data_IF_621038682911
#
_entry.id   IF_621038682911
#
_cell.length_a   1.000
_cell.length_b   1.000
_cell.length_c   1.000
_cell.angle_alpha   90.00
_cell.angle_beta   90.00
_cell.angle_gamma   90.00
#
_symmetry.space_group_name_H-M   'P 1'
#
loop_
_entity.id
_entity.type
_entity.pdbx_description
1 polymer ?
#
# COMPACT_ATOMS: atom_id res chain seq x y z
N UNK A 1 -4.37 27.62 5.58
CA UNK A 1 -2.61 27.19 5.80
C UNK A 1 -2.66 25.52 4.97
N UNK A 2 -2.06 25.45 4.08
CA UNK A 2 -1.57 24.12 3.42
C UNK A 2 -1.12 23.46 4.39
N UNK A 3 -1.42 22.20 5.20
CA UNK A 3 -0.60 21.39 5.86
C UNK A 3 0.56 20.18 4.71
N UNK A 4 1.36 20.48 4.53
CA UNK A 4 2.39 19.66 4.03
C UNK A 4 2.37 18.35 4.59
N UNK A 5 2.05 17.28 3.85
CA UNK A 5 2.51 16.02 4.54
C UNK A 5 3.89 15.42 3.45
N UNK A 6 4.90 14.17 3.57
CA UNK A 6 5.65 13.62 3.21
C UNK A 6 5.13 12.17 3.50
N UNK A 7 5.46 11.63 2.32
CA UNK A 7 5.63 10.38 2.32
C UNK A 7 6.77 9.68 1.57
N UNK A 8 7.43 8.90 2.45
CA UNK A 8 8.61 8.11 2.10
C UNK A 8 8.63 6.74 1.95
N UNK A 9 8.78 6.04 0.82
CA UNK A 9 8.39 4.39 0.70
C UNK A 9 10.21 4.22 0.49
N UNK A 10 10.48 2.91 0.79
CA UNK A 10 11.58 1.98 0.54
C UNK A 10 11.16 0.76 0.03
N UNK A 11 11.39 -0.27 -0.72
CA UNK A 11 11.25 -1.46 -1.49
C UNK A 11 12.25 -2.40 -2.34
N UNK A 12 12.40 -3.05 -2.21
CA UNK A 12 12.88 -4.70 -2.88
C UNK A 12 12.34 -5.43 -3.10
N UNK A 13 12.10 -6.07 -4.51
CA UNK A 13 11.24 -7.35 -4.87
C UNK A 13 12.79 -8.43 -5.05
N UNK A 14 12.40 -8.95 -4.75
CA UNK A 14 13.09 -10.70 -4.55
C UNK A 14 13.18 -11.38 -5.53
N UNK A 15 13.62 -11.87 -6.81
CA UNK A 15 13.14 -12.80 -7.95
C UNK A 15 13.27 -14.36 -7.15
N UNK A 16 12.34 -15.32 -7.43
CA UNK A 16 12.35 -16.90 -7.01
C UNK A 16 11.63 -17.66 -7.57
N UNK A 17 11.71 -19.36 -7.55
CA UNK A 17 11.46 -20.19 -8.15
C UNK A 17 9.32 -20.06 -8.07
N UNK A 18 8.90 -19.68 -7.58
CA UNK A 18 7.31 -19.31 -7.10
C UNK A 18 7.35 -17.63 -7.48
N UNK A 19 7.77 -17.00 -8.31
CA UNK A 19 7.51 -15.32 -8.72
C UNK A 19 8.40 -13.98 -7.73
N UNK A 20 7.80 -13.51 -7.32
CA UNK A 20 8.42 -11.98 -7.05
C UNK A 20 7.84 -11.74 -5.65
N UNK A 21 9.13 -11.84 -4.89
CA UNK A 21 9.04 -11.42 -2.84
C UNK A 21 9.10 -9.93 -3.00
N UNK A 22 8.17 -8.96 -2.95
CA UNK A 22 8.58 -7.78 -2.42
C UNK A 22 8.47 -7.50 -1.37
N UNK A 23 9.38 -6.89 -0.27
CA UNK A 23 10.01 -6.71 1.01
C UNK A 23 9.67 -4.68 0.80
N UNK A 24 9.49 -4.53 2.09
CA UNK A 24 9.16 -2.81 1.92
C UNK A 24 8.64 -2.18 3.33
N UNK A 25 8.72 -1.06 3.53
CA UNK A 25 8.57 0.26 4.54
C UNK A 25 8.57 1.48 3.68
N UNK A 26 7.32 1.83 4.32
CA UNK A 26 6.89 3.46 4.24
C UNK A 26 6.13 4.09 5.56
N UNK A 27 7.06 5.55 5.33
CA UNK A 27 6.68 6.19 6.22
C UNK A 27 5.56 7.57 5.75
N UNK A 28 4.98 7.14 7.02
CA UNK A 28 3.85 8.79 6.41
C UNK A 28 3.27 9.03 7.57
N UNK A 29 2.50 10.55 6.64
CA UNK A 29 2.18 11.44 7.70
C UNK A 29 3.43 12.69 8.46
N UNK A 30 4.44 12.39 7.70
CA UNK A 30 6.15 13.22 8.40
C UNK A 30 4.97 15.15 8.12
N UNK A 31 5.04 15.59 8.89
CA UNK A 31 4.64 16.60 8.33
C UNK A 31 5.91 17.65 8.54
N UNK A 32 5.80 18.82 7.71
CA UNK A 32 7.07 19.47 6.82
C UNK A 32 6.72 21.00 7.33
N UNK A 33 7.42 22.14 7.71
CA UNK A 33 7.07 23.07 8.29
C UNK A 33 7.08 23.59 9.37
N UNK A 34 6.55 24.82 9.56
CA UNK A 34 6.35 24.99 10.86
C UNK A 34 4.90 24.61 11.73
N UNK A 35 5.11 24.25 12.57
CA UNK A 35 4.04 23.02 13.44
C UNK A 35 3.50 24.56 14.41
N UNK A 36 2.38 25.12 13.61
CA UNK A 36 2.07 26.10 14.62
C UNK A 36 0.45 25.54 14.67
N UNK A 37 0.48 25.80 16.60
CA UNK A 37 -0.48 25.41 17.34
C UNK A 37 -1.15 26.69 17.93
N UNK A 38 -2.00 26.98 16.65
CA UNK A 38 -2.53 28.23 16.78
C UNK A 38 -4.11 27.57 17.77
N UNK A 39 -4.07 27.80 19.01
CA UNK A 39 -5.27 27.73 20.07
C UNK A 39 -5.15 26.17 21.21
N UNK A 40 -3.56 26.11 20.89
CA UNK A 40 -3.57 24.58 22.01
C UNK A 40 -4.31 23.39 21.55
N UNK A 41 -4.41 23.16 19.98
CA UNK A 41 -5.44 21.94 20.09
C UNK A 41 -5.12 21.50 18.70
N UNK A 42 -4.17 20.85 17.84
CA UNK A 42 -4.51 20.11 16.97
C UNK A 42 -2.87 19.08 16.84
N UNK A 43 -2.79 18.46 17.76
CA UNK A 43 -1.26 17.98 17.83
C UNK A 43 -0.34 17.67 16.77
N UNK A 44 0.83 17.44 17.15
CA UNK A 44 1.86 16.43 16.37
C UNK A 44 1.38 15.39 15.85
N UNK A 45 0.84 15.19 14.79
CA UNK A 45 0.56 14.07 14.25
C UNK A 45 1.89 12.92 13.94
N UNK A 46 1.94 12.21 15.13
CA UNK A 46 3.13 10.66 14.50
C UNK A 46 2.81 10.05 13.98
N UNK A 47 3.97 10.50 12.83
CA UNK A 47 4.15 9.43 11.61
C UNK A 47 3.84 7.90 11.87
N UNK A 48 3.21 7.91 10.76
CA UNK A 48 2.72 5.74 10.95
C UNK A 48 4.16 5.23 9.73
N UNK A 49 4.54 4.10 10.38
CA UNK A 49 5.38 3.23 9.71
C UNK A 49 4.32 1.90 9.17
N UNK A 50 4.56 1.75 8.07
CA UNK A 50 4.02 0.25 7.43
C UNK A 50 5.49 -0.39 6.93
N UNK A 51 5.45 -1.84 7.66
CA UNK A 51 6.42 -2.75 7.36
C UNK A 51 5.54 -3.03 6.49
N UNK A 52 5.97 -4.08 5.71
CA UNK A 52 5.12 -5.13 4.69
C UNK A 52 5.90 -6.09 3.70
N UNK A 53 5.47 -6.94 3.33
CA UNK A 53 5.88 -8.13 2.70
C UNK A 53 4.77 -9.08 1.84
N UNK A 54 5.39 -8.80 0.64
CA UNK A 54 4.65 -9.64 -0.21
C UNK A 54 5.10 -10.67 -1.29
N UNK A 55 4.48 -11.81 -1.26
CA UNK A 55 4.21 -12.83 -2.81
C UNK A 55 3.89 -12.72 -3.80
N UNK A 56 4.41 -12.75 -4.90
CA UNK A 56 3.09 -12.44 -6.20
C UNK A 56 3.44 -14.36 -6.87
N UNK A 57 2.52 -14.88 -7.43
CA UNK A 57 2.63 -16.01 -8.41
C UNK A 57 2.28 -15.95 -9.62
N UNK A 58 3.05 -16.14 -11.00
CA UNK A 58 2.38 -16.08 -11.80
C UNK A 58 1.75 -17.61 -12.36
N UNK A 59 0.63 -17.67 -12.44
CA UNK A 59 -0.47 -19.11 -12.98
C UNK A 59 -0.57 -19.22 -14.02
N UNK A 60 -0.23 -17.50 -14.92
CA UNK A 60 -0.38 -18.13 -16.32
C UNK A 60 0.97 -16.66 -17.02
N UNK A 61 0.93 -16.68 -18.33
CA UNK A 61 1.46 -15.61 -18.97
C UNK A 61 1.33 -14.33 -18.53
N UNK A 62 -0.12 -14.62 -18.19
CA UNK A 62 -0.95 -13.43 -18.14
C UNK A 62 -1.67 -13.40 -16.67
N UNK A 63 -2.17 -14.20 -15.80
CA UNK A 63 -2.31 -14.02 -14.85
C UNK A 63 -1.67 -14.33 -13.56
N UNK A 64 -1.93 -13.47 -12.27
CA UNK A 64 -0.41 -13.23 -11.44
C UNK A 64 -1.51 -13.65 -10.16
N UNK A 65 -1.42 -13.99 -9.01
CA UNK A 65 -1.72 -13.93 -8.03
C UNK A 65 -0.77 -13.57 -7.27
N UNK A 66 -0.91 -12.86 -5.73
CA UNK A 66 -0.25 -12.47 -4.58
C UNK A 66 -0.76 -12.56 -3.22
N UNK A 67 -0.21 -12.77 -2.24
CA UNK A 67 -0.28 -12.38 -0.74
C UNK A 67 0.66 -12.14 -0.13
N UNK A 68 -0.11 -11.21 0.71
CA UNK A 68 0.85 -10.19 1.62
C UNK A 68 0.23 -9.75 2.88
N UNK A 69 1.37 -9.38 3.47
CA UNK A 69 1.26 -8.80 4.70
C UNK A 69 1.37 -7.35 5.37
N UNK A 70 0.93 -6.17 5.84
CA UNK A 70 1.06 -4.78 6.11
C UNK A 70 1.08 -5.18 8.06
N UNK A 71 2.54 -4.89 8.77
CA UNK A 71 2.00 -3.98 10.34
C UNK A 71 2.24 -2.71 10.07
N UNK A 72 1.05 -2.15 10.55
CA UNK A 72 1.46 -0.48 10.47
C UNK A 72 1.15 -0.12 11.94
N UNK A 73 2.14 0.55 12.41
CA UNK A 73 2.71 0.89 13.44
C UNK A 73 2.83 2.13 13.29
N UNK A 74 2.52 3.37 15.13
CA UNK A 74 2.49 4.14 15.06
C UNK A 74 2.87 4.55 16.69
N UNK A 75 3.82 5.62 16.98
CA UNK A 75 4.17 6.26 18.54
C UNK A 75 5.11 4.99 19.06
N UNK A 76 5.33 3.58 17.99
CA UNK A 76 5.89 2.56 18.35
C UNK A 76 4.80 1.22 18.88
N UNK A 77 3.49 2.02 19.00
CA UNK A 77 2.47 0.70 18.66
C UNK A 77 1.93 -0.07 17.71
N UNK A 78 1.26 -0.67 17.80
CA UNK A 78 1.15 -1.31 16.42
C UNK A 78 -0.42 -0.84 16.97
N UNK A 79 -0.59 -0.44 15.41
CA UNK A 79 -2.16 0.10 14.76
C UNK A 79 -3.03 -1.03 14.44
N UNK A 80 -1.95 -1.52 13.44
CA UNK A 80 -3.57 -2.82 12.43
C UNK A 80 -2.30 -3.59 11.78
N UNK A 81 -2.86 -4.96 11.91
CA UNK A 81 -2.53 -5.77 11.04
C UNK A 81 -3.21 -6.11 9.76
N UNK A 82 -2.63 -6.27 8.91
CA UNK A 82 -3.50 -5.83 6.96
C UNK A 82 -2.84 -6.82 6.25
N UNK A 83 -3.47 -8.14 6.15
CA UNK A 83 -3.12 -9.58 5.44
C UNK A 83 -4.07 -8.82 4.59
N UNK A 84 -3.06 -9.14 3.09
CA UNK A 84 -4.14 -8.97 1.63
C UNK A 84 -3.41 -9.64 0.78
N UNK A 85 -4.86 -10.30 -0.37
CA UNK A 85 -4.49 -10.50 -1.59
C UNK A 85 -5.00 -10.13 -2.98
N UNK A 86 -4.07 -10.26 -3.74
CA UNK A 86 -4.30 -9.83 -5.14
C UNK A 86 -4.48 -10.51 -6.26
N UNK A 87 -5.43 -10.22 -6.66
CA UNK A 87 -5.18 -10.95 -8.76
C UNK A 87 -4.94 -9.62 -9.65
N UNK A 88 -4.53 -10.10 -11.11
CA UNK A 88 -4.16 -9.19 -11.68
C UNK A 88 -4.30 -10.12 -12.72
N UNK A 89 -4.40 -9.11 -14.30
CA UNK A 89 -4.58 -10.11 -15.58
C UNK A 89 -3.86 -9.21 -16.10
N UNK A 90 -2.25 -9.16 -16.90
CA UNK A 90 -1.57 -8.26 -18.10
C UNK A 90 -2.30 -8.41 -19.55
N UNK A 91 -2.62 -7.85 -20.26
CA UNK A 91 -3.14 -7.86 -21.78
C UNK A 91 -1.80 -7.53 -22.41
N UNK A 92 -1.93 -8.61 -23.65
CA UNK A 92 -0.80 -8.37 -24.64
C UNK A 92 -0.10 -7.20 -25.32
N UNK A 93 -1.72 -6.37 -25.10
CA UNK A 93 -2.01 -4.90 -25.92
C UNK A 93 -1.38 -3.62 -25.40
N UNK A 94 -0.51 -4.24 -23.53
CA UNK A 94 -0.22 -2.93 -22.64
C UNK A 94 -0.99 -2.79 -21.76
N UNK A 95 -2.80 -3.08 -21.44
CA UNK A 95 -3.15 -3.10 -20.81
C UNK A 95 -3.27 -4.35 -19.36
N UNK A 96 -3.62 -3.59 -18.06
CA UNK A 96 -3.78 -4.44 -17.08
C UNK A 96 -5.01 -3.91 -16.39
N UNK A 97 -5.28 -5.00 -15.22
CA UNK A 97 -6.38 -5.20 -14.24
C UNK A 97 -5.88 -5.60 -13.05
N UNK A 98 -6.53 -5.29 -12.22
CA UNK A 98 -5.81 -5.39 -10.60
C UNK A 98 -6.85 -5.50 -10.06
N UNK A 99 -6.84 -6.12 -8.51
CA UNK A 99 -7.85 -6.61 -7.77
C UNK A 99 -7.03 -6.59 -6.24
N UNK A 100 -6.96 -5.55 -5.68
CA UNK A 100 -6.16 -6.30 -3.88
C UNK A 100 -7.57 -6.22 -3.13
N UNK A 101 -7.53 -6.91 -2.16
CA UNK A 101 -7.96 -7.27 -0.92
C UNK A 101 -7.48 -7.01 0.31
N UNK A 102 -7.76 -6.30 1.19
CA UNK A 102 -6.88 -6.08 1.90
C UNK A 102 -7.94 -5.61 3.56
N UNK A 103 -7.54 -6.88 4.77
CA UNK A 103 -8.34 -6.71 5.79
C UNK A 103 -7.12 -5.84 6.55
N UNK A 104 -8.10 -4.54 7.53
CA UNK A 104 -7.66 -3.94 8.67
C UNK A 104 -8.06 -4.21 9.93
N UNK A 105 -7.11 -5.09 10.29
CA UNK A 105 -7.69 -5.92 11.87
C UNK A 105 -6.93 -4.35 12.88
N UNK A 106 -7.53 -3.83 13.52
CA UNK A 106 -7.56 -3.44 14.82
C UNK A 106 -6.02 -4.42 15.77
N UNK A 107 -5.30 -3.67 16.16
CA UNK A 107 -4.20 -3.84 17.00
C UNK A 107 -4.12 -3.55 18.47
N UNK A 108 -5.26 -2.81 18.90
CA UNK A 108 -5.32 -1.66 19.32
C UNK A 108 -6.62 -2.78 20.15
N UNK A 109 -6.58 -2.26 21.92
CA UNK A 109 -6.65 -2.82 22.94
C UNK A 109 -8.15 -2.80 22.85
N UNK A 110 -9.25 -1.59 21.80
CA UNK A 110 -10.27 -1.04 21.90
C UNK A 110 -11.21 -1.87 21.03
N UNK A 111 -11.78 -2.87 21.28
CA UNK A 111 -12.72 -3.64 20.34
C UNK A 111 -12.56 -3.28 18.58
N UNK A 112 -11.25 -5.33 18.86
CA UNK A 112 -10.80 -5.51 17.49
C UNK A 112 -11.83 -5.40 16.31
N UNK A 113 -11.90 -4.46 15.33
CA UNK A 113 -12.79 -4.07 14.32
C UNK A 113 -12.11 -4.53 13.43
N UNK A 114 -12.34 -4.80 12.13
CA UNK A 114 -11.97 -5.30 10.92
C UNK A 114 -12.81 -4.85 9.57
N UNK A 115 -12.28 -3.83 9.19
CA UNK A 115 -12.77 -3.76 8.21
C UNK A 115 -11.61 -4.50 6.28
N UNK A 116 -12.14 -4.12 5.88
CA UNK A 116 -12.14 -4.69 3.98
C UNK A 116 -11.81 -3.83 3.61
N UNK A 117 -10.83 -3.08 2.73
CA UNK A 117 -10.44 -2.17 1.97
C UNK A 117 -10.20 -2.92 0.31
N UNK A 118 -10.76 -2.52 -0.05
CA UNK A 118 -10.83 -2.82 -2.05
C UNK A 118 -10.06 -1.87 -2.88
N UNK A 119 -9.45 -2.06 -3.59
CA UNK A 119 -8.16 -1.38 -4.95
C UNK A 119 -8.52 -2.09 -5.80
N UNK A 120 -9.08 -1.42 -6.86
CA UNK A 120 -9.34 -1.61 -7.97
C UNK A 120 -8.26 -1.15 -9.03
N UNK A 121 -7.08 -1.30 -9.50
CA UNK A 121 -6.65 -1.22 -10.79
C UNK A 121 -7.18 -1.25 -12.26
N UNK A 122 -6.98 -0.08 -12.86
CA UNK A 122 -7.17 -0.18 -14.89
C UNK A 122 -5.73 0.26 -14.84
N UNK A 123 -4.56 -0.17 -15.68
CA UNK A 123 -3.54 0.53 -15.76
C UNK A 123 -3.27 0.15 -18.13
N UNK A 124 -2.99 1.28 -18.28
CA UNK A 124 -2.31 0.89 -19.31
C UNK A 124 -0.53 1.45 -19.86
N UNK A 125 -0.36 0.82 -20.36
CA UNK A 125 1.56 1.39 -20.72
C UNK A 125 1.13 1.53 -22.10
N UNK A 126 2.12 2.54 -22.81
CA UNK A 126 2.05 2.53 -24.14
C UNK A 126 3.26 1.74 -24.70
N UNK A 127 3.06 1.04 -25.66
CA UNK A 127 4.21 0.10 -26.34
C UNK A 127 5.69 1.25 -27.39
N UNK A 128 5.11 2.72 -27.40
CA UNK A 128 5.63 3.15 -28.54
C UNK A 128 6.66 4.64 -27.31
N UNK A 129 6.36 4.27 -26.34
CA UNK A 129 6.81 5.25 -25.12
C UNK A 129 6.76 5.03 -23.83
N UNK A 130 7.83 5.78 -23.04
CA UNK A 130 8.17 5.15 -21.62
C UNK A 130 6.92 6.20 -20.82
N UNK A 131 5.96 5.84 -20.85
CA UNK A 131 4.96 6.39 -20.33
C UNK A 131 3.88 5.24 -19.82
N UNK A 132 3.40 5.19 -18.52
CA UNK A 132 1.98 4.25 -18.06
C UNK A 132 0.79 5.23 -17.34
N UNK A 133 -0.17 5.07 -17.74
CA UNK A 133 -1.70 5.43 -16.92
C UNK A 133 -1.83 4.56 -15.91
N UNK A 134 -2.65 4.57 -15.20
CA UNK A 134 -3.47 3.86 -13.78
C UNK A 134 -4.42 5.10 -13.26
N UNK A 135 -5.78 4.11 -13.17
CA UNK A 135 -6.45 4.30 -12.64
C UNK A 135 -7.00 3.83 -11.60
N UNK A 136 -6.90 4.32 -10.16
CA UNK A 136 -6.90 3.03 -9.11
C UNK A 136 -8.27 3.67 -8.42
N UNK A 137 -9.58 2.99 -8.42
CA UNK A 137 -10.59 3.29 -6.90
C UNK A 137 -10.44 1.93 -6.26
N UNK A 138 -10.58 3.08 -5.04
CA UNK A 138 -10.56 2.36 -3.85
C UNK A 138 -12.02 2.34 -3.07
N UNK A 139 -12.13 1.14 -2.41
CA UNK A 139 -13.30 1.44 -1.73
C UNK A 139 -13.40 0.45 -0.10
#
# INVERSE_FOLDING_TARGET
MVRKRLLLEAGHTFENSLGGLTLYTEFDGIQLGEIVTENGGAGNTTPAITLGGEQAFNITDHLWVAAGYQHLISAGESIQYRPLVKIGYNFDNGLSISNRTRAHIDATDADADTDYRMDNRIAYSFSDMDLALSYNNVI
#
